data_IF_326679043723
#
_entry.id   IF_326679043723
#
_cell.length_a   1.000
_cell.length_b   1.000
_cell.length_c   1.000
_cell.angle_alpha   90.00
_cell.angle_beta   90.00
_cell.angle_gamma   90.00
#
_symmetry.space_group_name_H-M   'P 1'
#
loop_
_entity.id
_entity.type
_entity.pdbx_description
1 polymer ?
#
# COMPACT_ATOMS: atom_id res chain seq x y z
N UNK A 1 -17.02 7.06 4.89
CA UNK A 1 -16.05 6.19 5.51
C UNK A 1 -14.48 5.52 5.04
N UNK A 2 -13.72 5.96 5.81
CA UNK A 2 -12.17 5.50 5.38
C UNK A 2 -12.12 4.20 5.76
N UNK A 3 -11.47 3.26 5.06
CA UNK A 3 -11.30 1.98 6.12
C UNK A 3 -9.93 1.52 6.31
N UNK A 4 -9.61 1.03 7.27
CA UNK A 4 -8.41 1.24 7.19
C UNK A 4 -7.83 0.07 6.90
N UNK A 5 -8.48 -1.39 6.53
CA UNK A 5 -8.05 -2.11 5.56
C UNK A 5 -9.51 -2.69 4.52
N UNK A 6 -9.10 -3.02 3.48
CA UNK A 6 -9.72 -3.63 2.83
C UNK A 6 -8.71 -5.03 2.02
N UNK A 7 -9.11 -6.20 2.26
CA UNK A 7 -8.47 -7.39 1.88
C UNK A 7 -8.44 -7.14 0.63
N UNK A 8 -6.78 -6.62 0.18
CA UNK A 8 -6.41 -6.74 -1.50
C UNK A 8 -7.27 -8.13 -1.76
N UNK A 9 -7.84 -8.23 -2.83
CA UNK A 9 -7.58 -8.85 -4.07
C UNK A 9 -6.23 -9.16 -4.45
N UNK A 10 -6.24 -10.78 -4.83
CA UNK A 10 -4.89 -10.79 -5.62
C UNK A 10 -5.07 -10.22 -7.56
N UNK A 11 -4.17 -9.91 -7.46
CA UNK A 11 -3.26 -9.29 -8.90
C UNK A 11 -3.99 -10.29 -9.97
N UNK A 12 -4.45 -11.02 -10.92
CA UNK A 12 -4.43 -11.77 -11.82
C UNK A 12 -3.13 -12.17 -11.51
N UNK A 13 -3.08 -13.52 -11.52
CA UNK A 13 -1.53 -14.66 -11.28
C UNK A 13 -0.39 -13.58 -12.11
N UNK A 14 0.01 -12.80 -11.49
CA UNK A 14 1.36 -12.38 -11.46
C UNK A 14 2.22 -13.60 -12.66
N UNK A 15 2.91 -13.44 -13.45
CA UNK A 15 3.94 -14.43 -14.31
C UNK A 15 5.01 -14.75 -13.01
N UNK A 16 4.83 -15.63 -12.57
CA UNK A 16 5.60 -16.05 -10.88
C UNK A 16 6.85 -15.68 -10.98
N UNK A 17 7.52 -15.25 -12.71
CA UNK A 17 9.02 -15.24 -12.44
C UNK A 17 9.22 -13.59 -13.31
N UNK A 18 8.32 -12.61 -13.20
CA UNK A 18 8.93 -11.63 -13.43
C UNK A 18 9.39 -10.76 -11.64
N UNK A 19 10.62 -10.11 -12.18
CA UNK A 19 11.22 -9.55 -10.35
C UNK A 19 10.48 -8.56 -10.10
N UNK A 20 9.54 -7.89 -10.72
CA UNK A 20 8.62 -6.96 -10.12
C UNK A 20 7.59 -7.83 -9.28
N UNK A 21 7.16 -9.11 -9.96
CA UNK A 21 6.19 -9.89 -9.41
C UNK A 21 6.72 -10.11 -7.57
N UNK A 22 8.22 -10.72 -7.87
CA UNK A 22 8.64 -11.02 -6.56
C UNK A 22 8.84 -9.63 -5.79
N UNK A 23 8.89 -8.36 -6.00
CA UNK A 23 9.60 -7.27 -5.18
C UNK A 23 8.08 -6.63 -4.92
N UNK A 24 6.89 -7.16 -5.61
CA UNK A 24 5.88 -6.77 -4.76
C UNK A 24 4.98 -8.35 -3.83
N UNK A 25 5.43 -9.41 -4.00
CA UNK A 25 5.21 -10.63 -2.80
C UNK A 25 6.10 -10.00 -1.31
N UNK A 26 7.45 -9.37 -1.92
CA UNK A 26 7.85 -9.37 -0.63
C UNK A 26 7.53 -7.95 -0.10
N UNK A 27 7.13 -6.62 -0.73
CA UNK A 27 6.44 -5.90 0.00
C UNK A 27 5.26 -6.14 0.93
N UNK A 28 4.38 -7.30 0.03
CA UNK A 28 3.53 -7.46 0.84
C UNK A 28 3.81 -8.44 2.10
N UNK A 29 4.63 -9.53 1.80
CA UNK A 29 5.35 -10.62 3.05
C UNK A 29 5.40 -9.60 4.23
N UNK A 30 6.64 -8.12 4.08
CA UNK A 30 6.10 -7.14 5.29
C UNK A 30 5.40 -6.82 5.73
N UNK A 31 3.81 -6.19 4.50
CA UNK A 31 3.41 -5.27 5.86
C UNK A 31 2.71 -6.35 6.11
N UNK A 32 2.10 -7.56 6.03
CA UNK A 32 1.18 -8.32 6.33
C UNK A 32 1.70 -8.59 7.91
N UNK A 33 3.04 -8.69 7.97
CA UNK A 33 4.27 -8.94 9.70
C UNK A 33 3.79 -7.51 9.94
N UNK A 34 3.46 -6.65 9.98
CA UNK A 34 3.69 -4.90 10.97
C UNK A 34 2.63 -4.51 10.03
N UNK A 35 1.37 -5.14 10.36
CA UNK A 35 0.22 -4.41 9.94
C UNK A 35 -0.38 -3.22 11.05
N UNK A 36 0.55 -3.11 12.10
CA UNK A 36 0.63 -1.67 12.90
C UNK A 36 0.92 -0.56 11.79
N UNK A 37 1.63 -1.03 11.28
CA UNK A 37 2.31 0.56 10.21
C UNK A 37 0.75 1.09 9.61
N UNK A 38 -0.11 0.23 9.31
CA UNK A 38 -1.25 0.45 8.32
C UNK A 38 -2.04 1.79 9.56
N UNK A 39 -2.17 1.32 10.64
CA UNK A 39 -3.15 1.88 11.53
C UNK A 39 -2.19 3.37 11.65
N UNK A 40 -0.88 3.41 12.01
CA UNK A 40 -0.30 4.81 12.03
C UNK A 40 -0.15 5.58 10.69
N UNK A 41 -0.43 4.92 9.40
CA UNK A 41 -0.50 5.39 8.04
C UNK A 41 -1.96 6.16 8.36
N UNK A 42 -2.92 5.31 8.93
CA UNK A 42 -4.43 5.79 9.18
C UNK A 42 -5.24 6.99 10.09
N UNK A 43 -3.59 7.29 10.81
CA UNK A 43 -3.92 7.91 11.71
C UNK A 43 -3.46 9.52 10.98
N UNK A 44 -2.35 9.26 10.30
CA UNK A 44 -1.69 10.27 9.61
C UNK A 44 -2.52 10.87 8.51
N UNK A 45 -3.54 10.46 8.06
CA UNK A 45 -4.09 10.68 6.81
C UNK A 45 -5.31 11.11 7.23
N UNK A 46 -5.65 10.29 8.19
CA UNK A 46 -7.46 10.87 8.99
C UNK A 46 -7.41 12.35 9.26
N UNK A 47 -5.78 12.93 9.62
CA UNK A 47 -6.03 14.50 10.04
C UNK A 47 -5.80 15.34 9.08
N UNK A 48 -6.16 14.55 7.61
CA UNK A 48 -6.25 15.26 6.65
C UNK A 48 -7.73 15.65 6.31
N UNK A 49 -8.21 17.00 6.38
CA UNK A 49 -9.44 17.34 6.41
C UNK A 49 -10.56 16.85 5.09
N UNK A 50 -11.71 16.55 5.29
CA UNK A 50 -12.79 15.66 4.42
C UNK A 50 -12.24 16.30 3.29
N UNK A 51 -11.99 17.17 2.61
CA UNK A 51 -11.67 18.10 0.92
C UNK A 51 -10.90 17.51 0.43
N UNK A 52 -9.87 16.92 1.30
CA UNK A 52 -8.29 16.58 0.67
C UNK A 52 -8.46 14.93 0.13
N UNK A 53 -7.56 14.50 -0.81
CA UNK A 53 -7.66 13.03 -0.71
C UNK A 53 -8.53 12.87 -1.63
N UNK A 54 -8.38 11.49 -2.24
CA UNK A 54 -9.21 10.55 -2.98
C UNK A 54 -10.37 9.43 -2.04
N UNK A 55 -11.33 10.01 -2.45
CA UNK A 55 -12.26 8.91 -1.45
C UNK A 55 -12.30 7.24 -1.74
N UNK A 56 -11.67 7.08 -2.48
CA UNK A 56 -11.61 5.32 -3.24
C UNK A 56 -10.24 4.33 -2.73
N UNK A 57 -8.99 4.87 -1.99
CA UNK A 57 -8.33 4.37 -1.43
C UNK A 57 -8.13 4.15 0.45
N UNK A 58 -7.71 3.12 0.59
CA UNK A 58 -7.52 2.47 2.15
C UNK A 58 -5.90 3.03 2.53
N UNK A 59 -6.24 3.24 3.63
CA UNK A 59 -4.54 3.81 4.57
C UNK A 59 -3.60 2.16 3.54
N UNK A 60 -3.79 1.14 3.43
CA UNK A 60 -3.07 0.05 3.13
C UNK A 60 -2.61 0.16 1.42
N UNK A 61 -3.47 0.91 0.69
CA UNK A 61 -3.56 1.12 -0.56
C UNK A 61 -2.65 2.34 -0.96
N UNK A 62 -2.83 3.00 -0.11
CA UNK A 62 -1.75 4.54 0.21
C UNK A 62 -0.56 3.98 0.59
N UNK A 63 -0.11 3.15 1.42
CA UNK A 63 0.98 2.41 1.53
C UNK A 63 1.81 1.96 0.60
N UNK A 64 1.36 0.77 0.27
CA UNK A 64 1.74 0.24 -0.82
C UNK A 64 2.32 1.06 -2.09
N UNK A 65 1.19 2.13 -2.19
CA UNK A 65 1.31 2.92 -3.73
C UNK A 65 2.38 3.77 -3.08
N UNK A 66 2.95 4.36 -2.10
CA UNK A 66 4.00 5.06 -1.32
C UNK A 66 5.48 4.56 -1.92
N UNK A 67 5.33 2.74 -1.28
CA UNK A 67 6.71 1.99 -1.42
C UNK A 67 7.13 2.16 -2.55
N UNK A 68 5.97 1.57 -3.31
CA UNK A 68 6.62 1.24 -5.03
C UNK A 68 6.97 2.57 -5.61
N UNK A 69 6.36 4.05 -5.15
CA UNK A 69 6.58 5.52 -5.94
C UNK A 69 8.39 5.79 -5.35
N UNK A 70 8.55 5.46 -3.78
CA UNK A 70 9.30 4.92 -3.68
C UNK A 70 11.17 4.44 -3.94
N UNK A 71 10.62 3.60 -3.97
CA UNK A 71 11.76 2.59 -4.51
C UNK A 71 12.02 2.89 -5.98
N UNK A 72 11.17 2.56 -6.88
CA UNK A 72 10.90 3.60 -8.66
C UNK A 72 12.17 5.26 -8.34
N UNK A 73 11.69 6.33 -7.59
CA UNK A 73 12.43 7.30 -7.31
C UNK A 73 13.85 7.07 -6.86
N UNK A 74 14.42 5.67 -6.49
CA UNK A 74 15.62 5.20 -5.45
C UNK A 74 16.61 4.88 -7.00
N UNK A 75 16.21 4.90 -7.95
CA UNK A 75 16.96 4.65 -8.97
C UNK A 75 17.23 5.92 -9.59
N UNK A 76 17.94 6.70 -9.36
CA UNK A 76 18.80 8.17 -10.15
C UNK A 76 20.44 7.58 -10.28
#
# INVERSE_FOLDING_TARGET
>A
MRKARIQQLPLAEATPDHPKAKELAKISEILDRNNSICDLVFQEIGTAGSETGANGMTAEQVLRAAIIKQIGNHSA
#
